data_IF_608212610688
#
_entry.id   IF_608212610688
#
_cell.length_a   1.000
_cell.length_b   1.000
_cell.length_c   1.000
_cell.angle_alpha   90.00
_cell.angle_beta   90.00
_cell.angle_gamma   90.00
#
_symmetry.space_group_name_H-M   'P 1'
#
loop_
_entity.id
_entity.type
_entity.pdbx_description
1 polymer ?
#
# COMPACT_ATOMS: atom_id res chain seq x y z
N UNK A 1 27.31 -6.66 27.55
CA UNK A 1 28.07 -5.41 27.09
C UNK A 1 28.63 -4.74 28.05
N UNK A 2 27.52 -5.07 29.66
CA UNK A 2 28.47 -4.80 30.73
C UNK A 2 29.84 -4.51 31.01
N UNK A 3 30.01 -6.06 30.64
CA UNK A 3 32.05 -5.72 30.64
C UNK A 3 32.53 -5.53 29.63
N UNK A 4 31.88 -5.03 28.34
CA UNK A 4 32.62 -4.26 27.30
C UNK A 4 33.23 -5.47 26.41
N UNK A 5 32.68 -6.57 26.11
CA UNK A 5 33.08 -7.84 25.63
C UNK A 5 31.83 -8.04 24.69
N UNK A 6 32.15 -6.84 23.44
CA UNK A 6 31.01 -6.68 22.76
C UNK A 6 30.91 -7.37 21.47
N UNK A 7 32.14 -8.21 21.02
CA UNK A 7 32.19 -9.10 20.20
C UNK A 7 31.72 -10.44 20.66
N UNK A 8 31.89 -11.19 21.78
CA UNK A 8 31.35 -12.23 22.09
C UNK A 8 30.04 -12.05 22.52
N UNK A 9 29.50 -10.68 23.31
CA UNK A 9 28.18 -10.97 23.03
C UNK A 9 27.00 -10.74 21.96
N UNK A 10 27.87 -10.18 21.01
CA UNK A 10 27.09 -10.21 19.34
C UNK A 10 27.12 -11.55 18.95
N UNK A 11 28.23 -12.81 19.07
CA UNK A 11 27.91 -13.84 18.71
C UNK A 11 27.11 -14.57 19.38
N UNK A 12 26.99 -14.38 20.47
CA UNK A 12 25.99 -15.31 21.62
C UNK A 12 24.53 -15.14 21.12
N UNK A 13 24.73 -13.42 20.91
CA UNK A 13 22.87 -13.64 20.02
C UNK A 13 22.96 -13.58 18.62
N UNK A 14 23.87 -14.16 18.21
CA UNK A 14 23.45 -14.82 16.86
C UNK A 14 23.58 -16.39 17.09
N UNK A 15 23.64 -17.06 18.24
CA UNK A 15 23.78 -18.45 18.24
C UNK A 15 22.26 -18.49 19.08
N UNK A 16 21.76 -17.72 19.70
CA UNK A 16 20.73 -17.32 20.28
C UNK A 16 19.40 -17.05 19.05
N UNK A 17 19.46 -16.36 18.29
CA UNK A 17 19.31 -16.30 17.34
C UNK A 17 18.41 -17.05 16.22
N UNK A 18 19.52 -18.42 15.96
CA UNK A 18 19.59 -19.28 15.36
C UNK A 18 18.80 -20.33 16.20
N UNK A 19 19.47 -20.86 17.31
CA UNK A 19 18.83 -21.88 18.13
C UNK A 19 17.36 -21.73 18.70
N UNK A 20 16.92 -20.33 19.25
CA UNK A 20 15.95 -19.95 19.98
C UNK A 20 15.28 -19.08 19.35
N UNK A 21 13.89 -19.90 18.50
CA UNK A 21 12.97 -18.81 17.78
C UNK A 21 12.10 -17.51 18.92
N UNK A 22 11.86 -18.37 19.73
CA UNK A 22 11.34 -17.56 20.85
C UNK A 22 11.79 -16.21 21.36
N UNK A 23 13.24 -16.33 21.14
CA UNK A 23 14.24 -15.11 21.87
C UNK A 23 14.72 -14.29 20.50
N UNK A 24 14.11 -14.84 19.40
CA UNK A 24 14.89 -13.63 17.82
C UNK A 24 14.92 -12.07 18.18
N UNK A 25 13.43 -12.10 18.62
CA UNK A 25 13.05 -10.50 18.97
C UNK A 25 13.98 -9.68 20.09
N UNK A 26 14.85 -10.48 20.96
CA UNK A 26 15.34 -10.00 21.73
C UNK A 26 16.85 -9.69 21.22
N UNK A 27 17.45 -11.21 20.82
CA UNK A 27 18.47 -11.10 20.07
C UNK A 27 18.99 -9.87 18.54
N UNK A 28 17.59 -9.62 18.03
CA UNK A 28 17.57 -8.47 17.26
C UNK A 28 17.83 -7.04 17.66
N UNK A 29 17.33 -7.02 19.02
CA UNK A 29 17.15 -5.93 19.50
C UNK A 29 18.83 -5.49 20.08
N UNK A 30 18.96 -6.09 20.66
CA UNK A 30 20.17 -6.31 21.28
C UNK A 30 21.50 -6.68 20.54
N UNK A 31 21.59 -7.13 19.61
CA UNK A 31 22.70 -6.58 18.41
C UNK A 31 23.21 -5.44 18.47
N UNK A 32 24.37 -5.26 19.20
CA UNK A 32 25.06 -3.82 18.24
C UNK A 32 26.27 -3.86 18.69
N UNK A 33 27.03 -4.01 17.63
CA UNK A 33 28.38 -3.83 17.24
C UNK A 33 28.48 -2.41 17.40
N UNK A 34 29.79 -2.37 18.62
CA UNK A 34 30.03 -0.71 18.34
C UNK A 34 30.83 -0.16 17.82
N UNK A 35 32.26 -1.51 16.97
CA UNK A 35 33.00 -0.55 15.89
C UNK A 35 32.94 -1.96 14.89
N UNK A 36 33.57 -2.05 13.71
CA UNK A 36 33.60 -2.73 12.47
C UNK A 36 34.20 -3.88 13.28
N UNK A 37 35.25 -3.85 13.94
CA UNK A 37 36.25 -4.77 14.70
C UNK A 37 35.00 -5.44 15.67
N UNK A 38 34.32 -5.24 15.96
CA UNK A 38 33.61 -6.24 17.20
C UNK A 38 32.72 -6.81 16.34
N UNK A 39 32.29 -7.09 15.22
CA UNK A 39 31.44 -7.65 14.20
C UNK A 39 32.43 -8.69 13.62
N UNK A 40 33.64 -8.32 13.46
CA UNK A 40 34.84 -9.34 12.84
C UNK A 40 35.28 -10.44 13.75
N UNK A 41 35.41 -9.51 14.96
CA UNK A 41 35.77 -10.46 15.83
C UNK A 41 34.70 -11.88 16.52
N UNK A 42 33.45 -11.70 16.02
CA UNK A 42 32.22 -11.94 16.01
C UNK A 42 31.91 -13.15 15.00
N UNK A 43 32.75 -12.88 14.15
CA UNK A 43 32.81 -13.81 12.80
C UNK A 43 33.76 -14.91 12.70
N UNK A 44 34.89 -14.24 13.87
CA UNK A 44 35.72 -15.88 14.14
C UNK A 44 35.42 -16.36 14.90
N UNK A 45 34.50 -16.14 15.78
CA UNK A 45 34.42 -17.06 16.76
C UNK A 45 32.76 -17.82 16.40
N UNK A 46 32.54 -17.87 14.82
CA UNK A 46 31.52 -19.00 14.38
C UNK A 46 31.93 -20.22 14.43
N UNK A 47 31.41 -21.44 14.82
CA UNK A 47 31.89 -22.66 14.20
C UNK A 47 31.05 -23.36 13.22
N UNK A 48 30.59 -22.75 12.63
CA UNK A 48 29.36 -23.45 11.51
C UNK A 48 29.25 -22.83 10.40
N UNK A 49 28.92 -22.68 9.36
CA UNK A 49 27.93 -21.75 8.29
C UNK A 49 26.58 -21.06 8.63
N UNK A 50 26.06 -22.04 9.84
CA UNK A 50 24.62 -21.59 10.45
C UNK A 50 24.43 -20.57 11.28
N UNK A 51 26.11 -20.64 12.17
CA UNK A 51 25.98 -19.38 12.97
C UNK A 51 26.24 -18.19 12.28
N UNK A 52 27.32 -18.69 11.45
CA UNK A 52 27.88 -17.62 10.54
C UNK A 52 26.38 -16.68 9.41
N UNK A 53 25.28 -17.32 9.12
CA UNK A 53 24.77 -16.64 8.46
C UNK A 53 23.40 -15.80 9.59
N UNK A 54 23.46 -16.47 10.57
CA UNK A 54 22.76 -16.21 11.46
C UNK A 54 23.54 -14.49 12.23
N UNK A 55 24.47 -14.45 12.26
CA UNK A 55 25.66 -13.28 12.69
C UNK A 55 25.61 -12.49 10.95
N UNK A 56 25.27 -12.86 9.67
CA UNK A 56 25.13 -12.09 8.95
C UNK A 56 23.67 -11.34 9.16
N UNK A 57 22.84 -12.42 9.59
CA UNK A 57 21.26 -11.96 9.23
C UNK A 57 20.96 -10.82 10.15
N UNK A 58 21.97 -10.94 11.50
CA UNK A 58 21.26 -9.71 12.81
C UNK A 58 22.36 -8.54 11.85
N UNK A 59 23.09 -8.68 11.80
CA UNK A 59 24.25 -7.38 10.35
C UNK A 59 23.05 -7.23 9.72
N UNK A 60 22.30 -7.52 8.90
CA UNK A 60 21.62 -6.82 8.13
C UNK A 60 20.33 -5.93 8.92
N UNK A 61 19.83 -6.91 10.24
CA UNK A 61 18.87 -6.04 10.98
C UNK A 61 19.62 -4.75 11.21
N UNK A 62 20.69 -4.76 11.85
CA UNK A 62 21.34 -3.56 12.48
C UNK A 62 21.92 -2.32 11.30
N UNK A 63 22.57 -3.18 10.19
CA UNK A 63 23.54 -2.02 9.11
C UNK A 63 22.38 -2.30 7.61
N UNK A 64 23.22 -2.91 7.22
CA UNK A 64 22.70 -3.14 5.56
C UNK A 64 22.41 -4.55 4.93
N UNK A 65 20.90 -4.71 4.85
CA UNK A 65 20.44 -5.96 4.95
C UNK A 65 20.30 -6.92 3.42
N UNK A 66 21.26 -5.69 2.19
CA UNK A 66 21.64 -5.97 0.84
C UNK A 66 22.90 -6.60 0.76
N UNK A 67 24.16 -6.20 1.46
CA UNK A 67 25.44 -7.12 1.74
C UNK A 67 25.44 -8.00 2.75
N UNK A 68 24.00 -8.09 3.61
CA UNK A 68 23.88 -9.31 4.42
C UNK A 68 23.34 -10.23 3.50
N UNK A 69 22.26 -10.30 2.79
CA UNK A 69 21.49 -10.98 1.31
C UNK A 69 23.03 -11.58 0.88
N UNK A 70 23.81 -10.69 -0.01
CA UNK A 70 25.29 -11.50 -0.97
C UNK A 70 25.64 -12.55 0.08
N UNK A 71 26.41 -12.10 1.56
CA UNK A 71 27.21 -13.06 2.52
C UNK A 71 25.96 -14.16 2.51
N UNK A 72 25.01 -14.25 3.33
CA UNK A 72 24.14 -15.13 3.42
C UNK A 72 23.92 -16.35 2.27
N UNK A 73 23.44 -15.96 1.02
CA UNK A 73 23.24 -16.20 -0.18
C UNK A 73 24.47 -16.93 -0.80
N UNK A 74 25.69 -16.55 -0.52
CA UNK A 74 27.16 -16.77 -0.85
C UNK A 74 27.26 -18.44 0.12
N UNK A 75 26.97 -18.64 1.31
CA UNK A 75 27.06 -19.39 2.67
C UNK A 75 25.97 -20.31 1.73
N UNK A 76 24.69 -20.12 1.75
CA UNK A 76 23.90 -21.49 1.29
C UNK A 76 22.63 -20.23 0.81
N UNK A 77 22.26 -20.32 -0.38
CA UNK A 77 21.15 -20.47 -1.42
C UNK A 77 20.17 -20.60 -0.51
N UNK A 78 20.11 -21.63 0.60
CA UNK A 78 18.50 -22.17 0.65
C UNK A 78 18.82 -21.50 2.20
N UNK A 79 19.38 -20.86 2.39
CA UNK A 79 19.49 -20.67 4.04
C UNK A 79 18.01 -19.46 4.23
N UNK A 80 17.10 -20.54 5.51
CA UNK A 80 16.35 -19.93 5.83
C UNK A 80 15.83 -18.25 6.09
N UNK A 81 16.76 -17.82 6.46
CA UNK A 81 16.77 -16.73 6.85
C UNK A 81 17.27 -15.51 5.34
N UNK A 82 17.44 -15.75 4.46
CA UNK A 82 17.24 -14.87 3.47
C UNK A 82 15.81 -14.64 3.04
N UNK A 83 15.07 -14.96 3.49
CA UNK A 83 13.40 -14.56 3.40
C UNK A 83 13.13 -12.99 4.54
N UNK A 84 13.63 -13.42 5.46
CA UNK A 84 13.62 -12.08 6.87
C UNK A 84 14.20 -10.74 5.86
N UNK A 85 15.46 -10.95 5.41
CA UNK A 85 16.20 -10.19 4.86
C UNK A 85 15.93 -9.28 3.63
N UNK A 86 15.32 -10.29 2.99
CA UNK A 86 14.37 -9.65 1.43
C UNK A 86 13.68 -8.81 2.16
N UNK A 87 12.55 -9.34 2.63
CA UNK A 87 11.09 -8.42 3.09
C UNK A 87 11.25 -7.28 4.35
N UNK A 88 13.23 -7.47 4.85
CA UNK A 88 13.70 -5.86 5.48
C UNK A 88 14.24 -4.85 4.16
N UNK A 89 14.79 -5.20 3.26
CA UNK A 89 15.66 -4.63 2.28
C UNK A 89 14.77 -3.89 1.56
N UNK A 90 13.46 -4.80 1.11
CA UNK A 90 12.27 -4.30 0.59
C UNK A 90 11.45 -3.16 1.11
N UNK A 91 11.36 -3.01 2.55
CA UNK A 91 10.60 -2.22 3.38
C UNK A 91 11.73 -1.17 3.62
N UNK A 92 12.88 -1.48 3.47
CA UNK A 92 13.85 -0.08 3.81
C UNK A 92 13.81 0.78 2.44
N UNK A 93 13.67 0.06 1.54
CA UNK A 93 13.80 1.05 0.18
C UNK A 93 11.97 1.16 -0.26
N UNK A 94 11.09 0.85 0.16
CA UNK A 94 9.96 1.25 0.25
C UNK A 94 10.01 2.36 1.12
N UNK A 95 10.42 2.52 2.21
CA UNK A 95 10.27 3.80 3.00
C UNK A 95 10.87 4.81 2.12
N UNK A 96 11.90 4.49 1.71
CA UNK A 96 13.03 5.75 1.12
C UNK A 96 11.95 6.02 -0.20
N UNK A 97 11.48 5.51 -1.10
CA UNK A 97 10.56 5.78 -2.05
C UNK A 97 9.71 6.38 -1.59
N UNK A 98 8.92 6.15 -0.46
CA UNK A 98 7.81 6.87 0.11
C UNK A 98 8.13 8.34 1.04
N UNK A 99 8.91 8.66 1.50
CA UNK A 99 9.31 9.92 2.16
C UNK A 99 9.80 10.83 0.80
N UNK A 100 10.50 10.54 -0.86
CA UNK A 100 10.63 11.42 -1.46
C UNK A 100 9.07 11.94 -1.77
N UNK A 101 8.11 10.96 -1.69
CA UNK A 101 6.63 11.49 -2.15
C UNK A 101 6.63 12.38 -1.35
N UNK A 102 6.70 11.82 -0.05
CA UNK A 102 5.78 12.98 1.21
C UNK A 102 6.51 14.50 1.29
N UNK A 103 7.79 14.14 1.27
CA UNK A 103 8.53 15.59 0.70
C UNK A 103 8.12 16.21 -0.09
N UNK A 104 8.00 15.29 -1.39
CA UNK A 104 7.32 16.10 -2.86
C UNK A 104 6.26 16.96 -2.41
N UNK A 105 5.48 16.31 -1.60
CA UNK A 105 3.84 17.23 -1.39
C UNK A 105 4.43 18.45 -0.52
N UNK A 106 5.13 18.34 0.73
CA UNK A 106 5.02 19.34 1.67
C UNK A 106 6.63 20.53 1.48
N UNK A 107 7.16 20.46 0.23
CA UNK A 107 8.53 21.43 0.17
C UNK A 107 7.96 21.82 -1.63
N UNK A 108 8.00 23.01 -2.25
CA UNK A 108 8.35 23.37 -3.72
C UNK A 108 9.41 22.94 -4.14
N UNK A 109 10.55 22.74 -3.51
CA UNK A 109 11.67 22.71 -3.56
C UNK A 109 12.93 21.63 -3.55
N UNK A 110 13.25 20.89 -4.68
CA UNK A 110 14.04 19.92 -4.74
C UNK A 110 13.29 18.66 -4.87
N UNK A 111 13.23 17.69 -5.66
CA UNK A 111 12.64 16.80 -6.51
C UNK A 111 13.91 15.96 -6.82
N UNK A 112 14.56 15.65 -5.52
CA UNK A 112 15.36 14.33 -5.93
C UNK A 112 14.66 13.16 -6.43
N UNK A 113 13.86 12.90 -7.37
CA UNK A 113 13.35 11.46 -7.66
C UNK A 113 14.24 10.41 -7.02
N UNK A 114 13.69 9.87 -6.08
CA UNK A 114 14.03 8.73 -5.48
C UNK A 114 13.82 7.60 -6.19
N UNK A 115 15.10 6.77 -6.83
CA UNK A 115 15.02 5.87 -7.89
C UNK A 115 15.26 4.54 -6.77
N UNK A 116 14.68 3.39 -7.20
CA UNK A 116 15.21 2.57 -6.76
C UNK A 116 16.76 2.02 -6.68
N UNK A 117 17.18 1.62 -5.55
CA UNK A 117 18.48 1.81 -5.34
C UNK A 117 18.79 0.31 -6.38
N UNK A 118 20.48 1.10 -7.59
CA UNK A 118 20.16 -0.22 -8.18
C UNK A 118 21.02 -1.78 -7.54
N UNK A 119 22.00 -1.40 -6.65
CA UNK A 119 22.09 -2.82 -6.07
C UNK A 119 21.08 -3.33 -5.61
N UNK A 120 20.20 -3.30 -4.97
CA UNK A 120 19.33 -4.15 -4.19
C UNK A 120 18.39 -4.40 -5.40
N UNK A 121 17.78 -3.90 -6.77
CA UNK A 121 17.13 -4.46 -7.63
C UNK A 121 18.52 -5.52 -8.47
N UNK A 122 19.49 -5.37 -8.61
CA UNK A 122 20.35 -5.92 -9.63
C UNK A 122 20.67 -7.45 -8.95
N UNK A 123 21.12 -7.87 -7.32
CA UNK A 123 21.09 -8.38 -6.48
C UNK A 123 19.41 -9.06 -6.67
N UNK A 124 18.47 -8.56 -6.56
CA UNK A 124 17.18 -9.46 -6.28
C UNK A 124 16.81 -10.19 -7.54
N UNK A 125 16.92 -9.14 -8.67
CA UNK A 125 16.97 -10.04 -10.39
C UNK A 125 17.86 -11.05 -10.56
N UNK A 126 19.11 -10.91 -9.85
CA UNK A 126 19.84 -12.12 -10.00
C UNK A 126 19.52 -13.77 -9.36
N UNK A 127 18.96 -13.04 -8.02
CA UNK A 127 18.92 -14.42 -7.46
C UNK A 127 17.85 -15.00 -8.02
N UNK A 128 16.61 -13.98 -8.01
CA UNK A 128 15.13 -14.63 -9.06
C UNK A 128 15.35 -15.35 -9.82
N UNK A 129 16.16 -14.89 -10.88
CA UNK A 129 16.30 -15.76 -12.22
C UNK A 129 17.10 -17.12 -11.63
N UNK A 130 18.14 -17.44 -11.04
CA UNK A 130 18.76 -18.62 -10.52
C UNK A 130 17.97 -19.34 -9.64
N UNK A 131 16.35 -19.10 -9.60
CA UNK A 131 15.53 -19.60 -8.59
C UNK A 131 15.97 -20.96 -7.52
N UNK A 132 17.17 -20.96 -7.19
CA UNK A 132 17.67 -22.24 -6.28
C UNK A 132 17.45 -21.67 -4.70
N UNK A 133 16.64 -20.75 -4.03
CA UNK A 133 16.20 -20.43 -3.14
C UNK A 133 15.44 -21.20 -2.08
N UNK A 134 15.47 -21.37 -1.10
CA UNK A 134 13.97 -22.05 -0.27
C UNK A 134 12.89 -21.82 -0.72
N UNK A 135 12.62 -20.40 -0.63
CA UNK A 135 11.31 -19.67 -1.18
C UNK A 135 11.22 -18.57 -2.06
N UNK A 136 11.77 -19.43 -3.81
CA UNK A 136 11.78 -19.11 -4.61
C UNK A 136 10.88 -17.71 -5.18
N UNK A 137 9.68 -18.19 -4.83
CA UNK A 137 8.33 -17.48 -5.46
C UNK A 137 8.56 -16.17 -4.98
N UNK A 138 9.38 -15.87 -3.68
CA UNK A 138 9.53 -14.68 -2.43
C UNK A 138 10.07 -13.53 -3.61
N UNK A 139 11.21 -14.22 -4.31
CA UNK A 139 12.22 -13.85 -4.76
C UNK A 139 11.66 -13.15 -6.30
N UNK A 140 10.78 -13.81 -6.96
CA UNK A 140 10.11 -13.64 -8.25
C UNK A 140 8.80 -12.44 -8.04
N UNK A 141 8.48 -12.61 -6.68
CA UNK A 141 7.26 -11.31 -6.23
C UNK A 141 7.72 -9.91 -5.62
N UNK A 142 9.05 -9.89 -5.77
CA UNK A 142 9.89 -8.62 -5.09
C UNK A 142 10.55 -8.36 -6.53
N UNK A 143 11.32 -9.39 -7.72
CA UNK A 143 11.78 -8.79 -8.82
C UNK A 143 10.91 -8.65 -10.17
N UNK A 144 9.24 -8.60 -9.81
CA UNK A 144 8.08 -8.42 -10.45
C UNK A 144 7.69 -6.77 -9.84
N UNK A 145 7.64 -6.61 -8.77
CA UNK A 145 6.98 -5.34 -8.52
C UNK A 145 8.63 -4.32 -8.39
N UNK A 146 9.89 -4.54 -8.10
CA UNK A 146 10.70 -3.87 -8.99
C UNK A 146 10.63 -3.38 -9.93
N UNK A 147 10.61 -4.77 -11.37
CA UNK A 147 10.58 -4.29 -12.88
C UNK A 147 8.78 -3.52 -12.95
N UNK A 148 8.19 -3.60 -12.30
CA UNK A 148 6.73 -2.42 -12.39
C UNK A 148 6.84 -1.31 -11.80
N UNK A 149 7.82 -1.34 -10.42
CA UNK A 149 8.22 0.38 -10.79
C UNK A 149 9.41 1.08 -11.50
N UNK A 150 9.74 0.09 -12.00
CA UNK A 150 11.26 0.28 -13.58
C UNK A 150 9.79 1.00 -14.68
N UNK A 151 8.92 0.24 -14.58
CA UNK A 151 7.78 0.31 -15.95
C UNK A 151 7.92 -0.47 -16.54
N UNK A 152 8.57 -1.59 -16.51
CA UNK A 152 9.10 -2.66 -17.18
C UNK A 152 7.32 -3.73 -16.66
N UNK A 153 6.68 -3.59 -17.09
CA UNK A 153 5.38 -4.34 -16.98
C UNK A 153 5.17 -6.06 -17.34
N UNK A 154 5.50 -5.66 -18.52
CA UNK A 154 5.60 -7.65 -19.20
C UNK A 154 6.71 -8.15 -18.77
N UNK A 155 7.62 -7.71 -17.60
CA UNK A 155 8.81 -8.34 -17.28
C UNK A 155 8.27 -8.42 -15.48
N UNK A 156 7.64 -7.57 -15.52
CA UNK A 156 6.81 -7.75 -14.16
C UNK A 156 5.56 -9.13 -14.43
N UNK A 157 5.12 -9.01 -15.33
CA UNK A 157 3.91 -9.91 -15.81
C UNK A 157 4.63 -11.22 -15.43
N UNK A 158 6.22 -11.82 -15.93
CA UNK A 158 6.91 -12.76 -16.36
C UNK A 158 7.21 -13.12 -14.48
N UNK A 159 7.75 -12.33 -13.92
CA UNK A 159 8.30 -12.92 -12.67
C UNK A 159 6.96 -12.90 -11.67
N UNK A 160 5.76 -12.54 -12.04
CA UNK A 160 4.70 -12.61 -10.98
C UNK A 160 4.24 -14.18 -11.11
N UNK A 161 4.33 -14.60 -12.34
CA UNK A 161 3.83 -15.96 -13.31
C UNK A 161 4.40 -16.86 -12.37
N UNK A 162 5.66 -16.97 -13.09
CA UNK A 162 6.69 -17.45 -12.26
C UNK A 162 6.66 -17.69 -10.53
N UNK A 163 6.61 -16.76 -9.60
CA UNK A 163 5.93 -17.33 -8.48
C UNK A 163 5.19 -17.65 -8.35
N UNK A 164 4.03 -17.28 -9.23
CA UNK A 164 2.70 -18.26 -8.77
C UNK A 164 2.90 -20.15 -9.35
N UNK A 165 3.91 -20.32 -10.01
CA UNK A 165 4.02 -21.92 -10.26
C UNK A 165 4.47 -22.25 -8.87
N UNK A 166 5.34 -21.56 -7.81
CA UNK A 166 6.57 -22.15 -7.13
C UNK A 166 5.81 -21.78 -5.87
N UNK A 167 4.97 -20.86 -5.48
CA UNK A 167 4.38 -20.27 -4.55
C UNK A 167 2.84 -21.44 -3.76
N UNK A 168 3.37 -22.00 -2.32
CA UNK A 168 2.45 -22.74 -1.99
C UNK A 168 1.07 -22.74 -2.08
N UNK A 169 0.28 -23.41 -2.19
CA UNK A 169 -1.39 -23.10 -2.24
C UNK A 169 -2.20 -22.62 -1.12
N UNK A 170 -1.53 -21.46 -0.57
CA UNK A 170 -1.89 -21.06 0.39
C UNK A 170 -2.95 -19.74 0.48
N UNK A 171 -4.27 -19.37 0.58
CA UNK A 171 -5.16 -18.29 0.15
C UNK A 171 -4.52 -17.12 0.50
N UNK A 172 -3.32 -16.59 1.48
CA UNK A 172 -2.82 -15.80 1.81
C UNK A 172 -1.88 -15.35 0.84
N UNK A 173 -0.77 -16.22 0.58
CA UNK A 173 0.13 -16.49 -0.47
C UNK A 173 -0.30 -15.89 -1.80
N UNK A 174 -1.23 -16.75 -2.30
CA UNK A 174 -2.21 -16.43 -3.73
C UNK A 174 -2.38 -15.02 -4.02
N UNK A 175 -3.42 -14.92 -3.04
CA UNK A 175 -3.57 -13.41 -2.63
C UNK A 175 -2.51 -12.35 -2.46
N UNK A 176 -1.38 -12.66 -2.06
CA UNK A 176 -0.24 -12.14 -1.73
C UNK A 176 0.38 -11.41 -3.38
N UNK A 177 0.26 -12.50 -4.04
CA UNK A 177 0.76 -11.93 -5.49
C UNK A 177 0.15 -11.51 -6.71
N UNK A 178 -1.63 -11.89 -6.39
CA UNK A 178 -2.80 -10.96 -6.69
C UNK A 178 -2.69 -9.66 -6.84
N UNK A 179 -2.00 -8.84 -5.64
CA UNK A 179 -1.74 -7.68 -4.88
C UNK A 179 -1.28 -7.28 -5.97
N UNK A 180 0.33 -7.43 -6.17
CA UNK A 180 1.57 -6.97 -6.79
C UNK A 180 0.89 -7.15 -8.41
N UNK A 181 0.04 -8.36 -8.72
CA UNK A 181 -0.46 -8.32 -10.08
C UNK A 181 -1.63 -7.22 -10.51
N UNK A 182 -2.14 -6.90 -9.53
CA UNK A 182 -3.03 -5.78 -9.68
C UNK A 182 -2.33 -4.71 -9.86
N UNK A 183 -1.38 -4.54 -8.50
CA UNK A 183 -0.59 -3.07 -9.13
C UNK A 183 0.07 -3.07 -9.87
N UNK A 184 0.67 -3.43 -10.92
CA UNK A 184 1.60 -4.08 -12.32
C UNK A 184 0.43 -3.71 -13.31
N UNK A 185 -0.55 -3.71 -12.97
CA UNK A 185 -1.91 -4.03 -14.24
C UNK A 185 -2.33 -2.64 -13.90
N UNK A 186 -2.35 -1.95 -13.14
CA UNK A 186 -3.06 -0.57 -12.65
C UNK A 186 -1.97 0.28 -12.91
N UNK A 187 -0.84 0.05 -12.82
CA UNK A 187 0.24 1.01 -12.63
C UNK A 187 0.74 0.92 -14.67
N UNK A 188 0.40 0.17 -15.20
CA UNK A 188 0.80 -0.15 -16.92
C UNK A 188 -0.91 0.87 -17.42
N UNK A 189 -1.19 0.85 -17.02
CA UNK A 189 -2.93 1.98 -17.14
C UNK A 189 -2.35 3.06 -17.69
N UNK A 190 -2.34 3.39 -18.84
CA UNK A 190 -2.28 5.03 -18.84
C UNK A 190 -3.45 5.97 -19.49
N UNK A 191 -4.40 5.22 -20.00
CA UNK A 191 -5.73 6.01 -20.33
C UNK A 191 -7.07 5.18 -20.23
N UNK A 192 -8.16 5.01 -19.58
CA UNK A 192 -8.60 4.68 -19.13
C UNK A 192 -9.71 5.13 -20.10
N UNK A 193 -10.91 3.87 -20.94
CA UNK A 193 -11.55 4.11 -21.60
C UNK A 193 -12.56 2.84 -21.02
N UNK A 194 -13.82 2.31 -22.02
CA UNK A 194 -14.41 1.15 -21.76
C UNK A 194 -13.73 -0.26 -21.72
N UNK A 195 -12.65 -0.05 -22.73
CA UNK A 195 -11.56 -1.81 -22.54
C UNK A 195 -11.04 -1.61 -21.10
N UNK A 196 -10.55 -0.69 -21.54
CA UNK A 196 -9.33 -0.93 -19.99
C UNK A 196 -9.96 -0.38 -18.73
N UNK A 197 -11.38 -0.07 -18.58
CA UNK A 197 -12.27 -0.34 -17.61
C UNK A 197 -12.74 -1.45 -17.49
N UNK A 198 -13.34 -1.90 -18.32
CA UNK A 198 -13.97 -3.74 -18.20
C UNK A 198 -12.35 -4.82 -17.83
N UNK A 199 -11.12 -4.24 -18.30
CA UNK A 199 -9.88 -5.21 -18.07
C UNK A 199 -9.45 -4.94 -16.67
N UNK A 200 -10.12 -3.91 -15.68
CA UNK A 200 -9.51 -3.59 -14.67
C UNK A 200 -10.23 -4.05 -13.64
N UNK A 201 -11.85 -4.04 -13.79
CA UNK A 201 -12.39 -4.28 -13.15
C UNK A 201 -13.08 -5.10 -12.30
N UNK A 202 -12.66 -6.83 -12.57
CA UNK A 202 -13.03 -7.68 -12.00
C UNK A 202 -11.74 -7.73 -10.69
N UNK A 203 -10.48 -6.59 -10.89
CA UNK A 203 -9.45 -6.73 -9.83
C UNK A 203 -9.97 -6.19 -8.86
N UNK A 204 -10.09 -4.80 -9.63
CA UNK A 204 -10.46 -3.75 -8.57
C UNK A 204 -11.74 -3.97 -7.89
N UNK A 205 -12.69 -4.46 -8.06
CA UNK A 205 -13.82 -5.05 -6.93
C UNK A 205 -13.73 -6.03 -5.76
N UNK A 206 -12.55 -7.42 -6.41
CA UNK A 206 -11.74 -7.65 -5.55
C UNK A 206 -11.07 -7.47 -4.76
N UNK A 207 -10.42 -6.25 -4.89
CA UNK A 207 -9.35 -5.63 -3.82
C UNK A 207 -9.97 -4.53 -2.96
N UNK A 208 -10.70 -3.77 -3.51
CA UNK A 208 -12.00 -3.31 -2.76
C UNK A 208 -13.03 -3.76 -1.64
N UNK A 209 -13.43 -4.78 -2.04
CA UNK A 209 -14.30 -6.04 -1.28
C UNK A 209 -13.50 -6.76 -0.26
N UNK A 210 -12.17 -6.95 -0.40
CA UNK A 210 -11.16 -7.26 0.66
C UNK A 210 -11.04 -6.51 1.88
N UNK A 211 -11.20 -5.34 1.32
CA UNK A 211 -10.63 -3.75 1.91
C UNK A 211 -11.73 -3.57 3.11
N UNK A 212 -13.31 -3.37 2.44
CA UNK A 212 -14.21 -3.33 3.03
C UNK A 212 -14.07 -5.13 4.21
N UNK A 213 -14.17 -5.97 4.11
CA UNK A 213 -13.90 -7.45 5.13
C UNK A 213 -13.58 -6.75 6.30
N UNK A 214 -12.07 -6.34 6.04
CA UNK A 214 -10.89 -5.91 6.86
C UNK A 214 -11.77 -4.61 7.55
N UNK A 215 -12.04 -3.67 7.56
CA UNK A 215 -12.93 -2.37 7.89
C UNK A 215 -13.72 -3.29 8.64
N UNK A 216 -14.64 -3.68 8.30
CA UNK A 216 -15.78 -4.61 9.18
C UNK A 216 -15.46 -5.26 10.34
N UNK A 217 -14.74 -5.97 10.32
CA UNK A 217 -14.11 -6.84 11.11
C UNK A 217 -13.04 -6.11 12.30
N UNK A 218 -12.29 -4.92 12.08
CA UNK A 218 -11.64 -3.88 12.98
C UNK A 218 -12.58 -3.27 13.86
N UNK A 219 -13.71 -3.06 13.22
CA UNK A 219 -14.48 -1.81 14.11
C UNK A 219 -15.56 -2.98 15.24
N UNK A 220 -15.24 -4.19 15.39
CA UNK A 220 -15.92 -5.48 16.02
C UNK A 220 -14.45 -5.97 17.35
N UNK A 221 -13.21 -5.26 16.99
CA UNK A 221 -12.22 -5.61 17.79
C UNK A 221 -11.28 -4.67 17.89
N UNK A 222 -11.33 -4.22 19.25
CA UNK A 222 -10.38 -3.12 19.90
C UNK A 222 -8.87 -2.62 19.15
N UNK A 223 -8.31 -1.42 18.96
CA UNK A 223 -7.10 -1.57 18.41
C UNK A 223 -5.75 -2.20 19.44
N UNK A 224 -5.83 -3.23 19.87
CA UNK A 224 -5.09 -4.17 21.33
C UNK A 224 -4.70 -5.75 20.02
N UNK A 225 -5.44 -5.83 19.37
CA UNK A 225 -4.91 -7.06 18.77
C UNK A 225 -4.63 -6.75 17.05
N UNK A 226 -4.16 -5.89 16.80
CA UNK A 226 -3.58 -5.46 15.17
C UNK A 226 -2.18 -6.08 15.16
N UNK A 227 -2.12 -7.46 15.72
CA UNK A 227 -0.86 -8.14 15.08
C UNK A 227 -1.28 -9.33 14.77
N UNK A 228 -2.29 -9.49 13.97
CA UNK A 228 -2.74 -10.91 13.02
C UNK A 228 -2.55 -10.95 12.09
N UNK A 229 -0.40 -11.70 11.77
CA UNK A 229 0.13 -12.23 10.99
C UNK A 229 -0.74 -12.58 9.45
N UNK A 230 -1.42 -12.72 10.26
CA UNK A 230 -2.58 -13.99 9.01
C UNK A 230 -3.08 -12.90 8.06
N UNK A 231 -2.71 -10.83 8.50
CA UNK A 231 -3.98 -10.57 7.65
C UNK A 231 -3.13 -10.20 6.28
N UNK A 232 -4.06 -10.02 5.28
CA UNK A 232 -4.12 -9.51 3.96
C UNK A 232 -3.79 -8.38 4.11
N UNK A 233 -2.71 -7.33 3.38
CA UNK A 233 -2.81 -5.60 4.17
C UNK A 233 -2.87 -4.89 2.39
N UNK A 234 -3.83 -4.25 2.35
CA UNK A 234 -4.62 -3.65 1.17
C UNK A 234 -4.71 -2.16 1.00
N UNK A 235 -4.58 -1.58 2.31
CA UNK A 235 -4.96 -0.55 2.59
C UNK A 235 -4.17 0.55 1.69
N UNK A 236 -2.59 0.25 1.54
CA UNK A 236 -2.00 0.85 0.89
C UNK A 236 -2.71 0.80 -0.84
N UNK A 237 -2.85 -0.23 -1.67
CA UNK A 237 -3.32 -0.79 -2.69
C UNK A 237 -4.15 -0.22 -3.19
N UNK A 238 -5.46 0.15 -2.51
CA UNK A 238 -6.58 0.41 -2.65
C UNK A 238 -6.40 2.21 -2.55
N UNK A 239 -5.47 2.73 -1.56
CA UNK A 239 -5.45 4.11 -1.68
C UNK A 239 -5.10 4.85 -2.79
N UNK A 240 -3.85 4.21 -2.92
CA UNK A 240 -3.16 4.11 -4.41
C UNK A 240 -3.41 4.09 -5.39
N UNK A 241 -4.50 2.49 -5.57
CA UNK A 241 -5.10 2.83 -7.13
C UNK A 241 -6.00 3.48 -7.37
N UNK A 242 -6.65 4.13 -6.39
CA UNK A 242 -7.90 5.29 -6.28
C UNK A 242 -7.23 6.51 -6.81
N UNK A 243 -6.06 6.70 -6.33
CA UNK A 243 -5.55 7.90 -6.42
C UNK A 243 -4.71 8.09 -7.87
N UNK A 244 -4.28 6.89 -8.25
CA UNK A 244 -3.99 6.67 -9.82
C UNK A 244 -5.16 6.80 -10.75
N UNK A 245 -5.98 6.07 -10.63
CA UNK A 245 -7.60 5.83 -11.32
C UNK A 245 -7.88 7.45 -11.50
N UNK A 246 -8.07 8.59 -10.09
CA UNK A 246 -8.38 9.81 -10.03
C UNK A 246 -7.87 10.33 -11.06
N UNK A 247 -6.15 10.14 -10.92
CA UNK A 247 -5.20 11.51 -11.31
C UNK A 247 -5.60 11.12 -13.22
N UNK A 248 -5.60 9.87 -13.59
CA UNK A 248 -5.56 9.38 -15.27
C UNK A 248 -7.03 10.09 -15.78
N UNK A 249 -8.34 9.97 -15.01
CA UNK A 249 -9.39 10.79 -15.42
C UNK A 249 -9.37 12.31 -15.35
N UNK A 250 -8.56 12.90 -14.43
CA UNK A 250 -8.14 13.98 -14.60
C UNK A 250 -7.60 14.96 -15.32
N UNK A 251 -6.50 14.11 -16.37
CA UNK A 251 -5.38 14.25 -17.65
C UNK A 251 -6.32 14.03 -18.31
N UNK A 252 -7.43 13.54 -18.29
CA UNK A 252 -8.75 13.16 -19.65
C UNK A 252 -9.74 13.84 -19.20
N UNK A 253 -9.60 15.25 -18.67
CA UNK A 253 -11.04 15.83 -18.78
C UNK A 253 -12.51 15.38 -17.91
N UNK A 254 -12.52 13.86 -17.68
CA UNK A 254 -13.12 13.64 -16.67
C UNK A 254 -13.30 13.95 -15.20
N UNK A 255 -13.79 15.16 -14.75
CA UNK A 255 -13.83 15.48 -14.13
C UNK A 255 -14.40 14.84 -12.50
N UNK A 256 -15.92 14.46 -13.04
CA UNK A 256 -16.84 13.70 -12.61
C UNK A 256 -15.92 12.16 -11.96
N UNK A 257 -15.48 11.25 -12.83
CA UNK A 257 -14.99 10.27 -12.83
C UNK A 257 -13.63 10.40 -11.85
N UNK A 258 -12.87 11.35 -11.81
CA UNK A 258 -11.73 11.91 -10.86
C UNK A 258 -12.09 12.06 -9.60
N UNK A 259 -13.34 12.56 -9.58
CA UNK A 259 -13.86 12.84 -8.28
C UNK A 259 -14.15 11.62 -6.92
N UNK A 260 -14.63 10.27 -8.06
CA UNK A 260 -15.70 9.01 -7.92
C UNK A 260 -14.49 8.08 -7.05
N UNK A 261 -13.16 8.47 -7.79
CA UNK A 261 -12.19 7.45 -7.26
C UNK A 261 -11.23 8.52 -6.55
N UNK A 262 -11.61 9.80 -6.05
CA UNK A 262 -11.05 10.44 -5.39
C UNK A 262 -10.88 10.18 -3.92
N UNK A 263 -10.52 10.71 -2.81
CA UNK A 263 -10.21 10.23 -1.65
C UNK A 263 -10.82 11.91 -1.12
N UNK A 264 -10.93 13.10 -1.65
CA UNK A 264 -10.73 14.33 -1.25
C UNK A 264 -11.89 14.51 -1.72
N UNK A 265 -12.68 14.59 -0.46
CA UNK A 265 -13.82 15.78 -0.40
C UNK A 265 -14.27 17.32 -0.59
N UNK A 266 -13.52 17.56 -1.21
CA UNK A 266 -13.10 18.76 -1.59
C UNK A 266 -14.12 19.94 -2.95
N UNK A 267 -15.11 18.99 -3.34
CA UNK A 267 -15.45 18.98 -4.86
C UNK A 267 -16.64 20.28 -4.56
N UNK A 268 -17.18 20.09 -3.63
CA UNK A 268 -17.88 21.22 -3.01
C UNK A 268 -17.87 22.61 -3.20
N UNK A 269 -16.55 23.55 -3.20
CA UNK A 269 -15.92 24.30 -3.73
C UNK A 269 -16.63 25.34 -4.56
N UNK A 270 -16.61 24.63 -5.86
CA UNK A 270 -17.20 24.98 -7.04
C UNK A 270 -18.59 24.58 -7.99
N UNK A 271 -19.14 25.56 -7.68
CA UNK A 271 -20.98 25.34 -8.15
C UNK A 271 -20.83 24.30 -9.53
N UNK A 272 -19.95 24.72 -10.59
CA UNK A 272 -20.16 23.94 -11.98
C UNK A 272 -19.76 22.58 -11.83
N UNK A 273 -18.73 21.99 -10.42
CA UNK A 273 -18.72 20.75 -10.48
C UNK A 273 -19.63 20.28 -9.78
N UNK A 274 -20.11 20.84 -8.92
CA UNK A 274 -21.60 20.16 -8.51
C UNK A 274 -23.07 19.85 -9.38
N UNK A 275 -22.99 20.63 -10.21
CA UNK A 275 -23.67 20.94 -11.60
C UNK A 275 -23.94 19.42 -12.07
N UNK A 276 -22.61 19.03 -12.54
CA UNK A 276 -21.73 17.91 -12.85
C UNK A 276 -22.00 17.02 -12.70
N UNK A 277 -21.79 16.53 -11.24
CA UNK A 277 -22.17 15.66 -10.56
C UNK A 277 -23.38 15.31 -10.08
N UNK A 278 -24.45 15.88 -9.89
CA UNK A 278 -25.51 16.02 -9.64
C UNK A 278 -26.11 15.34 -11.14
N UNK A 279 -25.99 16.34 -12.74
CA UNK A 279 -25.62 15.66 -14.14
C UNK A 279 -25.97 13.71 -14.14
N UNK A 280 -24.47 13.66 -13.90
CA UNK A 280 -24.02 12.53 -13.71
C UNK A 280 -24.92 11.18 -13.31
N UNK A 281 -25.32 11.21 -11.64
CA UNK A 281 -26.52 10.66 -10.92
C UNK A 281 -27.75 10.45 -11.47
N UNK A 282 -28.02 11.74 -12.13
CA UNK A 282 -29.55 12.04 -12.71
C UNK A 282 -29.62 11.17 -13.81
N UNK A 283 -28.28 10.99 -14.89
CA UNK A 283 -28.48 10.30 -15.95
C UNK A 283 -28.65 8.54 -15.54
N UNK A 284 -28.30 7.96 -14.49
CA UNK A 284 -28.36 6.81 -13.80
C UNK A 284 -27.34 5.74 -14.98
N UNK A 285 -26.19 6.25 -14.59
CA UNK A 285 -25.49 5.60 -15.69
C UNK A 285 -24.76 4.37 -14.87
N UNK A 286 -25.41 2.79 -15.35
CA UNK A 286 -25.15 1.81 -15.05
C UNK A 286 -24.62 0.82 -14.92
N UNK A 287 -23.47 1.22 -15.98
CA UNK A 287 -22.23 0.27 -16.03
C UNK A 287 -21.60 -0.14 -14.80
N UNK A 288 -20.89 -1.66 -15.06
CA UNK A 288 -20.65 -2.53 -13.65
C UNK A 288 -19.28 -1.44 -13.08
N UNK A 289 -18.89 -0.46 -14.45
CA UNK A 289 -17.37 0.43 -13.46
C UNK A 289 -18.20 2.12 -13.03
N UNK A 290 -19.31 2.57 -13.52
CA UNK A 290 -20.15 3.32 -12.66
C UNK A 290 -20.52 2.72 -11.59
N UNK A 291 -20.83 1.99 -11.34
CA UNK A 291 -21.21 1.08 -10.17
C UNK A 291 -20.40 0.84 -9.29
N UNK A 292 -18.76 0.70 -9.49
CA UNK A 292 -17.92 0.29 -8.56
C UNK A 292 -17.71 1.61 -8.29
N UNK A 293 -17.76 2.88 -8.89
CA UNK A 293 -17.01 4.17 -8.62
C UNK A 293 -17.67 5.08 -7.79
N UNK A 294 -19.15 4.79 -7.63
CA UNK A 294 -20.42 4.99 -6.83
C UNK A 294 -20.21 4.41 -6.08
N UNK A 295 -20.08 3.52 -5.87
CA UNK A 295 -19.69 2.46 -4.62
C UNK A 295 -18.24 3.03 -3.49
N UNK A 296 -17.43 3.84 -4.08
CA UNK A 296 -16.32 3.83 -3.40
C UNK A 296 -16.28 5.68 -2.93
N UNK A 297 -17.62 6.46 -3.48
CA UNK A 297 -18.28 7.67 -2.95
C UNK A 297 -19.76 8.19 -1.62
N UNK A 298 -18.95 8.88 -1.12
CA UNK A 298 -19.75 8.40 0.12
C UNK A 298 -21.06 9.46 0.11
N UNK A 299 -21.07 10.67 -0.90
CA UNK A 299 -22.08 11.84 -1.15
C UNK A 299 -22.82 11.52 -2.16
N UNK A 300 -24.23 11.23 -1.65
CA UNK A 300 -25.58 11.11 -2.39
C UNK A 300 -25.55 11.89 -3.34
N UNK A 301 -26.93 11.74 -4.42
CA UNK A 301 -27.88 12.38 -4.49
C UNK A 301 -28.47 13.50 -3.81
N UNK A 302 -28.60 13.19 -2.75
CA UNK A 302 -29.51 14.09 -1.76
C UNK A 302 -28.79 14.88 -1.13
N UNK A 303 -27.19 14.21 -0.97
CA UNK A 303 -25.96 15.43 0.13
C UNK A 303 -26.51 16.51 -1.30
N UNK A 304 -26.11 16.20 -2.46
CA UNK A 304 -25.67 17.44 -3.36
C UNK A 304 -27.07 17.98 -3.67
N UNK A 305 -28.45 17.82 -3.65
CA UNK A 305 -29.58 18.66 -3.05
C UNK A 305 -29.30 19.18 -1.93
N UNK A 306 -29.04 19.12 -0.86
CA UNK A 306 -28.98 19.63 0.19
C UNK A 306 -27.87 20.58 0.39
N UNK A 307 -26.52 20.49 0.02
CA UNK A 307 -25.31 21.35 -0.44
C UNK A 307 -25.82 22.56 -1.35
N UNK A 308 -26.60 22.32 -2.31
CA UNK A 308 -27.34 23.51 -3.13
C UNK A 308 -28.56 24.23 -2.79
N UNK A 309 -29.03 23.60 -2.21
CA UNK A 309 -29.78 24.43 -1.09
C UNK A 309 -29.29 25.33 0.06
N UNK A 310 -28.10 24.92 0.19
CA UNK A 310 -27.21 25.69 1.35
C UNK A 310 -26.70 26.76 0.54
N UNK A 311 -26.31 26.49 -0.66
CA UNK A 311 -25.70 27.57 -1.74
C UNK A 311 -25.88 28.43 -2.03
N UNK A 312 -27.54 28.03 -2.00
CA UNK A 312 -28.81 29.35 -2.59
C UNK A 312 -28.94 30.26 -1.06
N UNK A 313 -29.30 29.59 -0.06
CA UNK A 313 -29.80 30.23 0.97
C UNK A 313 -28.70 31.22 1.37
N UNK A 314 -27.10 31.02 1.60
CA UNK A 314 -26.16 31.80 1.55
C UNK A 314 -26.08 32.98 0.63
N UNK A 315 -26.34 32.88 -0.39
CA UNK A 315 -26.50 33.66 -1.51
C UNK A 315 -27.85 34.83 -1.48
N UNK A 316 -28.42 34.58 -0.36
CA UNK A 316 -29.81 35.26 -0.84
C UNK A 316 -31.29 34.73 -1.09
N UNK A 317 -30.85 33.51 -2.23
CA UNK A 317 -31.50 32.66 -2.75
C UNK A 317 -32.59 31.95 -2.25
N UNK A 318 -33.42 32.41 -1.31
CA UNK A 318 -34.75 31.44 -0.90
C UNK A 318 -35.53 30.54 -1.45
N UNK A 319 -35.98 31.10 -2.33
CA UNK A 319 -37.17 30.45 -3.68
C UNK A 319 -36.40 29.01 -4.00
N UNK A 320 -34.93 29.42 -4.40
CA UNK A 320 -34.18 28.21 -5.07
C UNK A 320 -33.90 27.40 -4.20
N UNK A 321 -33.38 27.83 -3.07
CA UNK A 321 -32.76 27.19 -1.82
C UNK A 321 -34.15 25.82 -1.22
N UNK A 322 -35.19 26.44 -1.10
CA UNK A 322 -36.40 25.91 -0.89
C UNK A 322 -36.85 24.72 -1.95
N UNK A 323 -36.44 24.84 -3.06
CA UNK A 323 -36.53 24.08 -4.28
C UNK A 323 -35.56 22.95 -4.18
N UNK A 324 -34.56 23.13 -3.92
CA UNK A 324 -33.52 22.18 -3.99
C UNK A 324 -33.80 21.26 -2.22
N UNK A 325 -33.88 21.84 -1.23
CA UNK A 325 -34.25 21.16 -0.06
C UNK A 325 -35.39 20.21 -0.06
N UNK A 326 -36.79 20.69 -0.96
CA UNK A 326 -38.17 19.71 -1.42
C UNK A 326 -37.26 18.50 -1.98
N UNK A 327 -36.40 18.53 -2.63
CA UNK A 327 -35.49 17.27 -3.77
C UNK A 327 -35.04 16.05 -2.34
N UNK A 328 -34.82 16.52 -0.98
CA UNK A 328 -33.91 16.04 -0.51
C UNK A 328 -35.22 14.85 0.52
N UNK A 329 -35.08 13.45 0.55
CA UNK A 329 -35.96 12.61 1.24
C UNK A 329 -35.98 12.30 2.69
N UNK A 330 -34.90 12.34 3.02
CA UNK A 330 -34.19 12.34 4.60
C UNK A 330 -33.60 13.70 5.16
N UNK A 331 -34.86 14.52 5.31
CA UNK A 331 -35.05 15.58 5.94
C UNK A 331 -35.03 14.86 7.67
N UNK A 332 -35.81 13.97 8.09
CA UNK A 332 -35.93 13.72 8.89
C UNK A 332 -34.36 12.90 10.05
N UNK A 333 -33.45 12.29 9.41
CA UNK A 333 -32.43 11.94 9.73
C UNK A 333 -31.32 13.23 9.72
N UNK A 334 -31.14 14.40 9.61
CA UNK A 334 -30.58 15.98 9.64
C UNK A 334 -29.92 16.65 10.89
N UNK A 335 -31.06 15.40 11.94
CA UNK A 335 -30.71 15.66 13.78
C UNK A 335 -29.09 15.70 13.99
N UNK A 336 -28.57 16.52 14.09
CA UNK A 336 -27.30 16.97 14.54
C UNK A 336 -26.54 17.91 13.63
N UNK A 337 -26.72 18.30 13.07
CA UNK A 337 -26.08 19.35 12.08
C UNK A 337 -26.41 20.75 12.87
N UNK A 338 -25.36 21.64 12.70
CA UNK A 338 -25.86 22.81 13.36
C UNK A 338 -26.59 23.95 12.67
N UNK A 339 -26.85 23.33 11.02
CA UNK A 339 -27.77 24.15 9.94
C UNK A 339 -28.82 23.53 9.67
N UNK A 340 -29.37 22.60 10.43
CA UNK A 340 -30.50 21.50 10.10
C UNK A 340 -31.95 22.92 10.59
N UNK A 341 -31.58 23.33 11.45
CA UNK A 341 -32.54 24.82 12.44
C UNK A 341 -32.58 25.46 11.35
N UNK A 342 -31.66 26.23 10.55
CA UNK A 342 -31.79 26.93 9.18
C UNK A 342 -32.74 26.40 7.99
N UNK A 343 -31.93 25.31 8.18
CA UNK A 343 -33.06 24.43 6.25
C UNK A 343 -34.44 24.31 7.13
N UNK A 344 -34.41 24.40 7.84
CA UNK A 344 -36.45 23.75 8.59
C UNK A 344 -36.47 25.39 8.54
N UNK A 345 -36.80 26.17 9.24
CA UNK A 345 -36.77 27.82 8.82
C UNK A 345 -36.84 28.28 7.35
N UNK A 346 -36.39 27.42 6.04
CA UNK A 346 -36.46 28.09 5.27
C UNK A 346 -37.45 27.35 4.49
N UNK A 347 -38.09 26.08 4.91
CA UNK A 347 -38.77 25.46 4.78
C UNK A 347 -40.42 25.65 5.34
N UNK A 348 -40.53 26.21 6.02
CA UNK A 348 -41.67 26.40 6.75
C UNK A 348 -42.13 28.35 6.42
#
# INVERSE_FOLDING_TARGET
YSQKKYALSNYQFAVVFENCPILRKEAIFDFKPQETKDFNESLNMTKNNEEKAALWTLYGYYADPVEAIEKVYTIDPKNKHLTYLLTRAVNIEENNLNRSEYIKYTRKSYVNESKLDPKIYTLVSEIANKNNTLNPYMWQIVAGYFETLKGNYSKATTHLNDAKKTAPQKILVQNQIKLFAIFNQVSKTKVLNTQTENELLPNLVWLYNCNKQIENATEYYSRETSNDENKLRTDFLVSWSRSYISNLYKKQNNEVMSELFSREDNYYAKGERLEKMQTYFLENKNTAWDKLAQSLYTITLEDIYEYKGIMFAYKNQIDEAIIEFKKCKKLDTLYGNPFNGKIMDCID
#
